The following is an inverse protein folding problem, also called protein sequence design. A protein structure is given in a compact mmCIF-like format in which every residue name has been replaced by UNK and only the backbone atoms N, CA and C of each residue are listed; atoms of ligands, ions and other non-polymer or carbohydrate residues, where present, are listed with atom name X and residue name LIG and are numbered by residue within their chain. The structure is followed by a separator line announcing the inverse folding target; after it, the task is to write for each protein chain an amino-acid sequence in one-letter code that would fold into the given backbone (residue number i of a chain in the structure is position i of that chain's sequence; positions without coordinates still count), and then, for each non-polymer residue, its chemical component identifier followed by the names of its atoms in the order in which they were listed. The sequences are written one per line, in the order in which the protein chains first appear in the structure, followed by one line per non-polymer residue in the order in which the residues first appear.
data_IF_354919042509
#
_entry.id   IF_354919042509
#
_cell.length_a   1.000
_cell.length_b   1.000
_cell.length_c   1.000
_cell.angle_alpha   90.00
_cell.angle_beta   90.00
_cell.angle_gamma   90.00
#
_symmetry.space_group_name_H-M   'P 1'
#
loop_
_entity.id
_entity.type
_entity.pdbx_description
1 polymer ?
#
# COMPACT_ATOMS: atom_id res chain seq x y z
N UNK A 1 31.83 23.03 6.76
CA UNK A 1 33.51 23.73 7.56
C UNK A 1 34.36 23.14 6.78
N UNK A 2 35.49 23.33 6.43
CA UNK A 2 36.64 23.25 6.47
C UNK A 2 37.40 22.59 8.13
N UNK A 3 38.06 22.12 8.04
CA UNK A 3 38.98 21.67 9.30
C UNK A 3 39.92 22.42 9.57
N UNK A 4 40.25 23.50 10.62
CA UNK A 4 41.04 24.34 10.96
C UNK A 4 42.28 24.22 11.40
N UNK A 5 42.30 23.01 11.89
CA UNK A 5 43.73 21.92 12.19
C UNK A 5 44.32 21.88 10.42
N UNK A 6 43.97 22.04 9.44
CA UNK A 6 44.81 22.46 8.52
C UNK A 6 45.22 23.25 8.23
N UNK A 7 44.97 24.06 8.30
CA UNK A 7 45.48 26.03 8.59
C UNK A 7 46.73 25.94 8.56
N UNK A 8 47.25 26.49 7.84
CA UNK A 8 49.23 26.83 7.67
C UNK A 8 49.50 28.34 8.73
N UNK A 9 50.55 28.05 9.41
CA UNK A 9 50.63 30.10 9.90
C UNK A 9 51.04 30.69 8.96
N UNK A 10 50.48 31.58 8.75
CA UNK A 10 50.38 33.01 7.41
C UNK A 10 52.14 33.56 7.94
N UNK A 11 52.43 33.49 6.75
CA UNK A 11 54.01 34.38 6.42
C UNK A 11 53.66 35.62 6.82
N UNK A 12 53.66 36.18 8.27
CA UNK A 12 53.89 37.06 8.90
C UNK A 12 55.45 38.19 8.55
N UNK A 13 56.38 37.39 7.60
CA UNK A 13 57.22 38.26 7.09
C UNK A 13 56.78 38.99 5.93
N UNK A 14 56.03 38.78 5.27
CA UNK A 14 55.53 38.95 3.91
C UNK A 14 55.03 40.81 3.93
N UNK A 15 54.98 41.16 3.10
CA UNK A 15 54.93 42.93 2.30
C UNK A 15 53.50 43.42 2.93
N UNK A 16 52.54 42.17 2.86
CA UNK A 16 51.28 42.44 3.90
C UNK A 16 50.89 43.23 4.92
N UNK A 17 51.89 42.45 5.42
CA UNK A 17 51.90 42.53 6.73
C UNK A 17 52.53 44.05 7.93
N UNK A 18 53.38 44.69 6.78
CA UNK A 18 54.48 45.98 7.39
C UNK A 18 53.34 46.74 8.08
N UNK A 19 52.18 47.39 7.73
CA UNK A 19 51.47 48.05 8.17
C UNK A 19 51.01 48.00 9.63
N UNK A 20 50.92 46.27 9.43
CA UNK A 20 50.56 45.96 11.02
C UNK A 20 51.66 45.76 11.85
N UNK A 21 53.21 45.18 11.13
CA UNK A 21 54.42 45.38 11.71
C UNK A 21 54.65 46.66 12.33
N UNK A 22 54.33 47.74 11.66
CA UNK A 22 55.11 48.84 11.73
C UNK A 22 53.70 49.66 13.18
N UNK A 23 52.76 49.74 13.22
CA UNK A 23 52.04 50.07 14.29
C UNK A 23 52.04 49.33 15.18
N UNK A 24 52.78 48.32 15.40
CA UNK A 24 52.83 47.13 16.55
C UNK A 24 54.50 48.15 17.04
N UNK A 25 55.43 48.19 16.37
CA UNK A 25 56.21 48.91 16.67
C UNK A 25 56.35 50.53 16.51
N UNK A 26 55.33 51.19 16.56
CA UNK A 26 55.18 52.72 17.28
C UNK A 26 54.81 52.70 18.39
N UNK A 27 53.54 51.85 18.72
CA UNK A 27 52.76 51.35 20.08
C UNK A 27 53.17 50.57 21.06
N UNK A 28 54.17 50.03 21.05
CA UNK A 28 54.86 49.08 22.21
C UNK A 28 56.03 49.58 22.04
N UNK A 29 57.03 49.90 21.02
CA UNK A 29 58.77 49.62 21.12
C UNK A 29 58.85 48.63 21.00
N UNK A 30 58.39 47.70 20.22
CA UNK A 30 59.04 46.52 19.86
C UNK A 30 59.70 46.28 18.56
N UNK A 31 60.73 45.41 18.20
CA UNK A 31 61.13 45.33 16.83
C UNK A 31 60.23 44.11 16.07
N UNK A 32 61.33 44.15 14.78
CA UNK A 32 60.72 43.42 13.76
C UNK A 32 59.89 41.83 14.53
N UNK A 33 60.97 40.83 15.10
CA UNK A 33 60.76 39.65 15.37
C UNK A 33 60.04 39.51 16.39
N UNK A 34 59.63 40.88 17.50
CA UNK A 34 59.08 40.65 18.15
C UNK A 34 57.21 40.68 17.99
N UNK A 35 57.05 41.50 17.05
CA UNK A 35 55.60 41.67 15.74
C UNK A 35 55.55 40.72 15.64
N UNK A 36 56.13 40.12 14.97
CA UNK A 36 55.92 38.88 14.03
C UNK A 36 55.40 37.71 15.33
N UNK A 37 56.33 37.57 16.48
CA UNK A 37 56.26 36.57 17.56
C UNK A 37 54.62 37.14 18.13
N UNK A 38 54.11 38.08 18.17
CA UNK A 38 53.16 38.40 18.96
C UNK A 38 51.96 38.01 17.68
N UNK A 39 51.84 38.13 16.66
CA UNK A 39 50.79 37.84 15.48
C UNK A 39 51.13 36.43 15.30
N UNK A 40 52.18 35.63 15.46
CA UNK A 40 52.08 34.04 15.49
C UNK A 40 51.00 33.69 16.63
N UNK A 41 51.31 34.12 18.42
CA UNK A 41 50.63 33.73 18.81
C UNK A 41 49.29 34.03 19.25
N UNK A 42 48.39 34.81 18.32
CA UNK A 42 47.44 35.66 18.70
C UNK A 42 46.76 34.99 16.99
N UNK A 43 47.54 34.40 16.71
CA UNK A 43 46.70 33.82 15.57
C UNK A 43 46.31 31.89 16.09
N UNK A 44 47.53 32.00 17.19
CA UNK A 44 47.37 30.51 17.48
C UNK A 44 46.67 29.86 18.50
N UNK A 45 46.55 31.50 19.03
CA UNK A 45 44.91 31.29 20.21
C UNK A 45 43.81 31.37 19.45
N UNK A 46 43.87 31.76 18.23
CA UNK A 46 42.89 31.87 17.61
C UNK A 46 42.26 30.24 17.22
N UNK A 47 43.40 29.93 16.13
CA UNK A 47 43.72 28.59 15.52
C UNK A 47 42.93 27.51 17.03
N UNK A 48 43.37 27.60 18.16
CA UNK A 48 43.11 26.50 19.34
C UNK A 48 41.25 26.94 19.21
N UNK A 49 40.88 28.09 18.98
CA UNK A 49 39.56 28.46 19.55
C UNK A 49 38.91 27.51 18.80
N UNK A 50 38.77 27.97 16.94
CA UNK A 50 38.26 27.39 16.27
C UNK A 50 38.36 25.84 16.25
N UNK A 51 39.57 25.29 16.85
CA UNK A 51 39.55 23.74 16.34
C UNK A 51 38.42 23.61 17.50
N UNK A 52 38.29 24.04 18.95
CA UNK A 52 37.59 23.68 19.72
C UNK A 52 36.15 23.33 19.43
N UNK A 53 35.94 24.73 18.78
CA UNK A 53 34.38 24.75 18.20
C UNK A 53 34.47 23.83 17.52
N UNK A 54 34.93 23.74 16.56
CA UNK A 54 34.85 22.85 15.33
C UNK A 54 34.86 21.29 16.05
N UNK A 55 35.22 21.30 16.69
CA UNK A 55 34.93 19.69 17.33
C UNK A 55 33.97 18.96 18.46
N UNK A 56 33.66 20.50 18.69
CA UNK A 56 32.61 20.59 19.94
C UNK A 56 30.95 20.01 18.47
N UNK A 57 31.34 21.64 17.48
CA UNK A 57 30.31 21.11 16.48
C UNK A 57 30.26 19.53 15.93
N UNK A 58 31.25 18.74 15.73
CA UNK A 58 31.17 17.66 15.52
C UNK A 58 30.56 16.76 16.32
N UNK A 59 30.41 16.84 17.48
CA UNK A 59 30.33 15.60 18.35
C UNK A 59 28.78 16.29 18.36
N UNK A 60 27.88 17.50 18.18
CA UNK A 60 26.95 17.58 18.18
C UNK A 60 25.98 17.05 16.77
N UNK A 61 26.98 17.18 16.13
CA UNK A 61 26.19 16.70 14.46
C UNK A 61 26.47 15.28 15.06
N UNK A 62 27.21 14.47 15.49
CA UNK A 62 27.58 13.32 15.18
C UNK A 62 26.52 12.95 16.51
N UNK A 63 25.83 13.35 17.18
CA UNK A 63 24.83 12.99 18.47
C UNK A 63 23.70 13.14 18.06
N UNK A 64 23.55 13.94 17.11
CA UNK A 64 21.96 14.82 16.50
C UNK A 64 21.95 13.56 15.42
N UNK A 65 22.46 12.84 14.58
CA UNK A 65 22.44 11.75 13.51
C UNK A 65 22.24 10.61 14.35
N UNK A 66 22.73 10.39 15.61
CA UNK A 66 22.26 9.04 16.40
C UNK A 66 21.10 8.93 16.93
N UNK A 67 20.58 10.19 17.57
CA UNK A 67 19.01 10.61 18.14
C UNK A 67 18.13 10.28 17.18
N UNK A 68 18.67 11.06 15.88
CA UNK A 68 17.74 10.79 14.17
C UNK A 68 17.46 9.27 13.89
N UNK A 69 18.53 8.99 13.98
CA UNK A 69 18.60 7.07 13.79
C UNK A 69 17.86 6.32 14.52
N UNK A 70 18.44 6.21 15.97
CA UNK A 70 17.40 5.90 17.02
C UNK A 70 15.94 6.62 16.45
N UNK A 71 15.52 7.40 16.59
CA UNK A 71 13.46 8.02 16.26
C UNK A 71 13.33 7.04 15.13
N UNK A 72 14.15 6.96 14.24
CA UNK A 72 13.42 6.70 12.85
C UNK A 72 13.31 4.86 13.02
N UNK A 73 14.42 4.47 13.89
CA UNK A 73 14.24 2.70 14.15
C UNK A 73 12.71 2.69 15.03
N UNK A 74 12.41 3.63 15.56
CA UNK A 74 11.43 3.21 17.43
C UNK A 74 10.32 3.74 15.69
N UNK A 75 10.47 4.58 15.13
CA UNK A 75 9.12 4.92 14.39
C UNK A 75 8.91 3.33 13.03
N UNK A 76 9.49 2.84 12.88
CA UNK A 76 10.11 1.61 12.07
C UNK A 76 9.03 0.60 12.89
N UNK A 77 9.31 0.48 14.35
CA UNK A 77 9.22 -0.79 14.56
C UNK A 77 8.00 -0.33 15.94
N UNK A 78 7.23 0.70 15.52
CA UNK A 78 6.02 0.94 15.73
C UNK A 78 4.82 0.48 14.66
N UNK A 79 5.67 1.36 13.31
CA UNK A 79 5.11 0.85 12.25
C UNK A 79 4.45 -0.21 11.78
N UNK A 80 5.22 -1.30 12.43
CA UNK A 80 5.48 -3.08 12.38
C UNK A 80 4.48 -3.33 13.31
N UNK A 81 5.04 -2.93 14.49
CA UNK A 81 3.96 -3.71 15.84
C UNK A 81 2.20 -3.02 15.39
N UNK A 82 2.35 -1.54 14.44
CA UNK A 82 0.43 -1.63 14.42
C UNK A 82 0.42 -2.30 12.90
N UNK A 83 0.72 -2.55 12.20
CA UNK A 83 0.59 -3.83 11.38
C UNK A 83 0.27 -4.67 11.54
N UNK A 84 1.21 -5.88 12.50
CA UNK A 84 1.27 -6.35 12.93
C UNK A 84 -0.29 -6.88 13.69
N UNK A 85 -0.41 -5.86 14.74
CA UNK A 85 -1.88 -5.50 15.08
C UNK A 85 -2.92 -5.83 14.27
N UNK A 86 -2.69 -5.04 13.46
CA UNK A 86 -4.51 -4.87 11.82
C UNK A 86 -4.31 -6.40 11.25
N UNK A 87 -3.28 -7.28 11.36
CA UNK A 87 -2.68 -8.44 10.54
C UNK A 87 -3.25 -9.40 11.47
N UNK A 88 -3.67 -9.06 12.98
CA UNK A 88 -3.95 -9.69 13.69
C UNK A 88 -5.82 -10.27 13.53
N UNK A 89 -6.07 -11.63 13.28
CA UNK A 89 -7.55 -11.91 12.86
C UNK A 89 -8.40 -11.23 13.76
N UNK A 90 -8.94 -10.27 13.53
CA UNK A 90 -10.48 -9.81 14.94
C UNK A 90 -11.19 -10.72 14.59
N UNK A 91 -11.02 -11.55 15.90
CA UNK A 91 -12.26 -12.77 15.90
C UNK A 91 -13.62 -12.06 16.00
N UNK A 92 -14.40 -12.72 14.41
CA UNK A 92 -15.64 -11.92 14.17
C UNK A 92 -16.35 -12.53 15.47
N UNK A 93 -17.02 -11.58 16.08
CA UNK A 93 -18.04 -11.62 17.36
C UNK A 93 -19.44 -11.85 16.98
N UNK A 94 -20.20 -12.84 17.27
CA UNK A 94 -21.13 -13.08 17.07
C UNK A 94 -22.29 -12.22 17.36
N UNK A 95 -23.33 -12.10 16.85
CA UNK A 95 -24.34 -11.04 17.29
C UNK A 95 -25.29 -11.50 17.94
N UNK A 96 -25.50 -11.73 19.14
CA UNK A 96 -26.96 -12.44 20.12
C UNK A 96 -28.02 -11.73 19.46
N UNK A 97 -29.01 -13.27 19.37
CA UNK A 97 -30.26 -13.29 18.91
C UNK A 97 -30.41 -13.72 17.40
N UNK A 98 -29.18 -13.41 16.48
CA UNK A 98 -29.06 -13.32 15.16
C UNK A 98 -29.52 -15.43 14.89
N UNK A 99 -30.00 -15.58 14.41
CA UNK A 99 -30.60 -17.03 13.89
C UNK A 99 -29.17 -17.34 12.61
N UNK A 100 -28.22 -18.13 13.12
CA UNK A 100 -27.79 -18.57 11.48
C UNK A 100 -28.50 -19.48 10.68
N UNK A 101 -28.92 -19.33 9.89
CA UNK A 101 -29.69 -19.85 9.07
C UNK A 101 -29.21 -21.27 8.41
N UNK A 102 -30.19 -22.50 8.93
CA UNK A 102 -29.95 -24.18 9.11
C UNK A 102 -29.50 -24.43 7.73
N UNK A 103 -30.00 -23.87 6.89
CA UNK A 103 -29.79 -24.33 5.58
C UNK A 103 -28.56 -23.18 4.79
N UNK A 104 -27.34 -23.95 4.34
CA UNK A 104 -26.74 -23.41 3.67
C UNK A 104 -27.01 -23.15 2.14
N UNK A 105 -27.07 -22.14 1.72
CA UNK A 105 -27.97 -21.63 0.23
C UNK A 105 -26.07 -21.48 -0.18
N UNK A 106 -25.74 -22.47 -0.79
CA UNK A 106 -24.56 -21.95 -1.62
C UNK A 106 -25.05 -21.21 -2.74
N UNK A 107 -24.55 -20.20 -3.37
CA UNK A 107 -24.02 -19.25 -4.39
C UNK A 107 -24.43 -19.92 -5.88
N UNK A 108 -25.17 -19.40 -6.41
CA UNK A 108 -24.83 -19.61 -7.91
C UNK A 108 -23.16 -19.16 -8.59
N UNK A 109 -23.14 -20.02 -9.38
CA UNK A 109 -21.86 -19.89 -10.04
C UNK A 109 -21.24 -18.42 -10.83
N UNK A 110 -20.24 -18.25 -10.36
CA UNK A 110 -19.40 -16.60 -10.52
C UNK A 110 -19.92 -16.51 -12.32
N UNK A 111 -20.06 -16.98 -13.23
CA UNK A 111 -20.21 -17.06 -14.19
C UNK A 111 -21.39 -16.68 -14.53
N UNK A 112 -22.60 -17.63 -14.16
CA UNK A 112 -23.99 -16.83 -13.91
C UNK A 112 -24.18 -15.39 -13.45
N UNK A 113 -23.71 -15.14 -12.19
CA UNK A 113 -23.71 -13.86 -11.93
C UNK A 113 -23.00 -12.92 -12.59
N UNK A 114 -22.05 -13.14 -13.47
CA UNK A 114 -21.05 -11.84 -14.28
C UNK A 114 -22.65 -12.12 -15.48
N UNK A 115 -22.62 -13.54 -16.14
CA UNK A 115 -24.00 -13.00 -17.08
C UNK A 115 -25.08 -12.17 -16.88
N UNK A 116 -26.03 -12.60 -15.21
CA UNK A 116 -26.40 -11.31 -14.90
C UNK A 116 -26.71 -10.02 -14.78
N UNK A 117 -25.14 -9.72 -14.24
CA UNK A 117 -24.77 -7.97 -14.42
C UNK A 117 -24.46 -7.74 -15.66
N UNK A 118 -24.62 -8.46 -16.74
CA UNK A 118 -24.34 -7.85 -18.04
C UNK A 118 -25.45 -7.98 -18.99
N UNK A 119 -26.79 -8.71 -18.06
CA UNK A 119 -27.85 -8.42 -18.82
C UNK A 119 -28.04 -9.42 -19.46
N UNK A 120 -26.91 -10.83 -20.11
CA UNK A 120 -26.86 -11.63 -20.95
C UNK A 120 -27.35 -12.91 -20.44
N UNK A 121 -28.24 -13.75 -21.33
CA UNK A 121 -28.73 -14.81 -21.27
C UNK A 121 -27.75 -15.92 -20.88
N UNK A 122 -28.26 -16.88 -19.52
CA UNK A 122 -27.78 -17.61 -18.84
C UNK A 122 -28.63 -18.84 -18.62
N UNK A 123 -28.39 -19.96 -18.98
CA UNK A 123 -29.61 -21.38 -18.26
C UNK A 123 -29.85 -21.02 -17.15
N UNK A 124 -30.75 -21.12 -16.43
CA UNK A 124 -31.34 -21.23 -15.12
C UNK A 124 -30.96 -22.20 -14.77
N UNK A 125 -30.20 -23.76 -15.02
CA UNK A 125 -29.81 -24.88 -14.79
C UNK A 125 -28.73 -23.78 -13.29
N UNK A 126 -28.05 -23.17 -13.75
CA UNK A 126 -27.05 -22.50 -12.72
C UNK A 126 -27.69 -22.03 -11.33
N UNK A 127 -28.82 -21.83 -11.56
CA UNK A 127 -29.83 -21.22 -10.53
C UNK A 127 -30.34 -22.76 -9.75
N UNK A 128 -30.66 -23.67 -10.03
CA UNK A 128 -30.80 -25.09 -9.62
C UNK A 128 -29.90 -25.59 -8.07
N UNK A 129 -30.88 -26.60 -7.70
CA UNK A 129 -29.88 -27.01 -6.34
C UNK A 129 -28.39 -27.72 -7.01
N UNK A 130 -28.79 -28.45 -8.36
CA UNK A 130 -27.32 -29.03 -8.71
C UNK A 130 -26.80 -28.03 -9.60
N UNK A 131 -26.65 -26.98 -10.08
CA UNK A 131 -26.22 -26.12 -10.61
C UNK A 131 -24.88 -25.29 -9.10
N UNK A 132 -25.84 -25.22 -7.90
CA UNK A 132 -25.30 -24.02 -7.26
C UNK A 132 -24.08 -25.18 -6.23
N UNK A 133 -24.46 -26.68 -6.34
CA UNK A 133 -23.51 -27.84 -5.59
C UNK A 133 -22.33 -27.85 -6.99
N UNK A 134 -22.91 -27.59 -7.57
CA UNK A 134 -21.67 -28.09 -8.97
C UNK A 134 -20.50 -26.35 -8.23
N UNK A 135 -21.41 -25.87 -8.53
CA UNK A 135 -20.64 -24.08 -8.26
C UNK A 135 -19.54 -24.07 -6.92
N UNK A 136 -20.39 -24.78 -5.89
CA UNK A 136 -19.83 -24.91 -4.78
C UNK A 136 -18.55 -26.03 -4.90
N UNK A 137 -18.67 -27.26 -5.35
CA UNK A 137 -17.60 -28.14 -5.58
C UNK A 137 -15.95 -27.04 -6.20
N UNK A 138 -16.56 -26.18 -7.04
CA UNK A 138 -15.52 -25.05 -7.26
C UNK A 138 -15.06 -24.14 -6.32
N UNK A 139 -15.63 -23.60 -5.88
CA UNK A 139 -15.53 -22.57 -4.65
C UNK A 139 -14.81 -23.50 -3.15
N UNK A 140 -15.09 -24.09 -3.08
CA UNK A 140 -14.49 -24.83 -1.86
C UNK A 140 -12.92 -25.39 -1.79
N UNK A 141 -12.81 -25.21 -3.21
CA UNK A 141 -10.98 -25.64 -3.44
C UNK A 141 -10.52 -23.90 -2.93
N UNK A 142 -10.41 -23.86 -1.50
CA UNK A 142 -9.37 -22.61 -1.09
C UNK A 142 -8.29 -22.82 -1.65
N UNK A 143 -7.68 -22.58 -2.55
CA UNK A 143 -6.32 -22.33 -2.60
C UNK A 143 -6.16 -22.24 -4.67
N UNK A 144 -7.29 -22.67 -5.61
CA UNK A 144 -6.38 -23.15 -6.85
C UNK A 144 -7.05 -22.52 -7.87
N UNK A 145 -8.35 -21.20 -7.70
CA UNK A 145 -8.47 -20.51 -8.90
C UNK A 145 -8.32 -18.82 -9.07
N UNK A 146 -6.97 -18.33 -8.09
CA UNK A 146 -6.42 -17.78 -8.38
C UNK A 146 -6.14 -17.40 -10.53
N UNK A 147 -6.57 -18.06 -10.95
CA UNK A 147 -6.15 -18.04 -12.42
C UNK A 147 -6.81 -16.87 -13.03
N UNK A 148 -6.38 -15.93 -13.76
CA UNK A 148 -7.07 -15.09 -14.15
C UNK A 148 -6.76 -14.82 -15.47
N UNK A 149 -7.76 -14.85 -16.58
CA UNK A 149 -7.82 -14.62 -18.04
C UNK A 149 -7.68 -13.37 -18.26
N UNK A 150 -6.90 -13.04 -19.40
CA UNK A 150 -6.67 -12.28 -19.90
C UNK A 150 -7.51 -11.76 -21.15
N UNK A 151 -8.09 -10.84 -21.78
CA UNK A 151 -9.24 -10.67 -22.95
C UNK A 151 -8.72 -9.40 -23.34
N UNK A 152 -9.45 -9.07 -24.80
CA UNK A 152 -9.14 -7.87 -25.29
C UNK A 152 -10.82 -7.13 -25.51
N UNK A 153 -11.22 -5.93 -24.68
CA UNK A 153 -12.68 -5.60 -24.43
C UNK A 153 -12.19 -4.13 -24.79
N UNK A 154 -12.80 -3.26 -26.30
CA UNK A 154 -12.63 -2.25 -26.77
C UNK A 154 -11.29 -1.55 -26.44
N UNK A 155 -10.42 -2.20 -27.39
CA UNK A 155 -8.72 -2.00 -27.54
C UNK A 155 -8.38 -1.58 -25.78
N UNK A 156 -8.85 -2.50 -25.05
CA UNK A 156 -8.53 -2.16 -23.40
C UNK A 156 -8.34 -3.70 -23.75
N UNK A 157 -7.27 -3.61 -22.45
CA UNK A 157 -6.80 -5.09 -21.95
C UNK A 157 -7.35 -5.47 -20.37
N UNK A 158 -8.23 -6.62 -20.19
CA UNK A 158 -9.08 -6.66 -18.75
C UNK A 158 -8.88 -8.06 -18.29
N UNK A 159 -8.76 -8.22 -17.20
CA UNK A 159 -8.22 -9.38 -16.20
C UNK A 159 -9.29 -9.89 -15.58
N UNK A 160 -9.67 -11.05 -16.06
CA UNK A 160 -10.50 -11.39 -15.26
C UNK A 160 -10.36 -12.59 -14.62
N UNK A 161 -11.70 -13.17 -13.72
CA UNK A 161 -11.32 -14.81 -12.98
C UNK A 161 -11.32 -15.28 -14.04
N UNK A 162 -11.11 -16.26 -14.36
CA UNK A 162 -11.53 -17.54 -14.93
C UNK A 162 -12.59 -18.09 -14.70
N UNK A 163 -13.17 -18.04 -13.55
CA UNK A 163 -14.32 -18.63 -13.07
C UNK A 163 -15.57 -17.63 -13.63
N UNK A 164 -15.45 -16.31 -13.77
CA UNK A 164 -16.58 -15.61 -14.06
C UNK A 164 -17.16 -15.77 -15.86
N UNK A 165 -15.71 -16.37 -16.45
CA UNK A 165 -15.50 -16.80 -18.16
C UNK A 165 -16.28 -18.18 -18.19
N UNK A 166 -15.77 -18.94 -17.13
CA UNK A 166 -16.17 -20.36 -17.76
C UNK A 166 -16.92 -21.38 -17.23
N UNK A 167 -17.94 -21.47 -18.63
CA UNK A 167 -19.49 -22.15 -18.11
C UNK A 167 -19.18 -23.60 -17.69
N UNK A 168 -20.14 -23.96 -17.23
CA UNK A 168 -19.64 -25.45 -16.77
C UNK A 168 -20.19 -26.95 -17.80
N UNK A 169 -19.76 -27.98 -17.88
CA UNK A 169 -19.69 -28.87 -18.49
C UNK A 169 -21.12 -29.65 -18.24
N UNK A 170 -21.93 -29.47 -17.15
CA UNK A 170 -22.94 -30.16 -16.54
C UNK A 170 -24.07 -29.34 -16.94
N UNK A 171 -23.92 -28.02 -17.47
CA UNK A 171 -25.07 -26.98 -17.93
C UNK A 171 -26.02 -28.18 -19.10
N UNK A 172 -27.36 -27.77 -18.15
CA UNK A 172 -28.11 -28.59 -18.79
C UNK A 172 -29.34 -27.05 -19.51
N UNK A 173 -29.85 -27.35 -21.07
CA UNK A 173 -30.46 -26.20 -21.55
C UNK A 173 -31.89 -26.56 -20.40
N UNK A 174 -32.88 -25.05 -20.47
CA UNK A 174 -33.81 -25.00 -19.38
C UNK A 174 -35.24 -26.16 -20.10
N UNK A 175 -35.33 -26.41 -21.56
CA UNK A 175 -36.03 -27.26 -22.17
C UNK A 175 -35.95 -28.67 -21.25
N UNK A 176 -34.48 -29.16 -21.21
CA UNK A 176 -34.08 -30.28 -20.72
C UNK A 176 -34.42 -30.55 -18.97
N UNK A 177 -34.33 -29.48 -18.40
CA UNK A 177 -34.43 -28.96 -17.12
C UNK A 177 -35.60 -29.45 -16.29
N UNK A 178 -35.88 -30.63 -15.33
CA UNK A 178 -37.39 -31.39 -15.09
C UNK A 178 -37.93 -30.29 -14.23
N UNK A 179 -39.66 -30.39 -14.84
CA UNK A 179 -40.19 -29.13 -14.37
C UNK A 179 -40.25 -28.75 -13.36
N UNK A 180 -40.28 -29.50 -11.91
CA UNK A 180 -39.52 -29.24 -10.65
C UNK A 180 -38.53 -28.36 -10.30
N UNK A 181 -37.36 -29.13 -10.80
CA UNK A 181 -36.27 -28.08 -10.34
C UNK A 181 -36.45 -26.63 -11.65
N UNK A 182 -36.81 -26.51 -12.68
CA UNK A 182 -37.48 -25.42 -13.34
C UNK A 182 -37.98 -24.26 -12.92
N UNK A 183 -38.90 -24.82 -11.53
CA UNK A 183 -39.93 -24.03 -10.97
C UNK A 183 -38.86 -23.28 -9.60
N UNK A 184 -38.12 -24.29 -9.00
CA UNK A 184 -36.99 -23.72 -8.12
C UNK A 184 -36.60 -22.47 -8.86
N UNK A 185 -35.50 -23.28 -9.62
CA UNK A 185 -34.69 -22.52 -10.61
C UNK A 185 -34.86 -20.57 -10.78
N UNK A 186 -36.21 -20.95 -11.37
CA UNK A 186 -36.82 -19.57 -11.91
C UNK A 186 -37.04 -18.33 -10.58
N UNK A 187 -37.15 -19.17 -9.62
CA UNK A 187 -37.66 -18.41 -8.38
C UNK A 187 -35.61 -17.58 -7.99
N UNK A 188 -35.19 -18.60 -7.89
CA UNK A 188 -33.72 -18.35 -7.51
C UNK A 188 -33.21 -17.61 -8.34
N UNK A 189 -33.22 -17.27 -9.44
CA UNK A 189 -32.66 -16.42 -10.93
C UNK A 189 -33.55 -14.95 -10.60
N UNK A 190 -34.74 -14.79 -10.65
CA UNK A 190 -35.51 -13.53 -10.12
C UNK A 190 -34.70 -12.71 -8.97
N UNK A 191 -34.65 -13.96 -8.31
CA UNK A 191 -33.73 -13.12 -6.82
C UNK A 191 -32.52 -13.10 -6.85
N UNK A 192 -31.80 -13.29 -7.88
CA UNK A 192 -30.30 -12.82 -7.89
C UNK A 192 -30.38 -11.95 -9.07
N UNK A 193 -31.19 -11.95 -9.77
CA UNK A 193 -31.30 -10.59 -11.08
C UNK A 193 -31.80 -9.82 -10.02
N UNK A 194 -32.70 -9.39 -9.41
CA UNK A 194 -33.25 -8.60 -8.67
C UNK A 194 -32.21 -8.04 -7.61
N UNK A 195 -31.10 -8.58 -7.35
CA UNK A 195 -30.02 -8.56 -6.37
C UNK A 195 -28.82 -7.63 -7.26
N UNK A 196 -29.13 -7.80 -8.80
CA UNK A 196 -27.97 -7.29 -9.50
C UNK A 196 -28.62 -5.76 -10.22
N UNK A 197 -29.58 -5.79 -9.46
CA UNK A 197 -30.78 -4.45 -9.81
C UNK A 197 -30.99 -4.12 -10.93
N UNK A 198 -31.25 -5.15 -11.61
CA UNK A 198 -32.16 -5.10 -12.77
C UNK A 198 -33.40 -4.49 -12.86
N UNK A 199 -34.00 -4.17 -13.98
CA UNK A 199 -35.20 -3.02 -13.86
C UNK A 199 -36.31 -3.55 -13.20
N UNK A 200 -37.29 -2.99 -12.96
CA UNK A 200 -38.48 -3.58 -12.21
C UNK A 200 -38.94 -4.09 -13.63
N UNK A 201 -39.35 -3.26 -14.34
CA UNK A 201 -40.25 -3.60 -15.73
C UNK A 201 -39.77 -4.58 -16.36
N UNK A 202 -38.65 -5.14 -16.38
CA UNK A 202 -38.26 -6.41 -16.91
C UNK A 202 -38.22 -7.50 -15.86
N UNK A 203 -37.59 -7.08 -14.78
CA UNK A 203 -38.42 -8.58 -14.02
C UNK A 203 -39.78 -8.76 -13.75
N UNK A 204 -41.10 -7.51 -13.90
CA UNK A 204 -42.70 -8.07 -13.79
C UNK A 204 -42.47 -9.10 -14.92
N UNK A 205 -42.17 -8.18 -16.26
CA UNK A 205 -42.18 -8.91 -17.47
C UNK A 205 -41.81 -10.17 -17.29
N UNK A 206 -40.95 -10.72 -16.74
CA UNK A 206 -40.10 -11.92 -16.78
C UNK A 206 -40.94 -13.21 -15.55
N UNK A 207 -41.14 -12.16 -14.52
CA UNK A 207 -42.57 -12.97 -13.77
C UNK A 207 -43.68 -13.32 -13.98
N UNK A 208 -44.45 -12.43 -14.82
CA UNK A 208 -45.26 -12.88 -16.26
C UNK A 208 -44.99 -13.68 -17.05
N UNK A 209 -43.89 -13.94 -17.68
CA UNK A 209 -43.41 -14.86 -18.67
C UNK A 209 -43.64 -16.13 -18.00
N UNK A 210 -42.64 -16.30 -16.60
CA UNK A 210 -42.95 -17.73 -15.88
C UNK A 210 -44.00 -18.16 -15.17
N UNK A 211 -44.50 -17.11 -15.31
CA UNK A 211 -45.54 -17.60 -14.54
C UNK A 211 -47.01 -17.94 -15.49
N UNK A 212 -47.12 -17.73 -17.12
CA UNK A 212 -48.34 -17.93 -17.86
C UNK A 212 -48.53 -19.61 -18.15
N UNK A 213 -49.41 -19.45 -17.96
CA UNK A 213 -50.28 -21.18 -18.69
C UNK A 213 -49.35 -21.49 -19.83
#
# INVERSE_FOLDING_TARGET
MADPSLEEVPNYANLEFDVIREGLRRRYHENDQQAMKRLVAAWQANRETRIVAWIAQKEADLRMAEEAEEAHRLLMEEEEAKETEKKKPKMNTFTPGTLVADVFVHPPSPYALQKLSTYNFVELWYFSLAGRMDAAKFSNKSQADDTFGISRVDDHLTVHSIASVRASRSVLPDHELPFPEFLRAKNCFLEHARKADWPTENLDALAKFFCSP
#
